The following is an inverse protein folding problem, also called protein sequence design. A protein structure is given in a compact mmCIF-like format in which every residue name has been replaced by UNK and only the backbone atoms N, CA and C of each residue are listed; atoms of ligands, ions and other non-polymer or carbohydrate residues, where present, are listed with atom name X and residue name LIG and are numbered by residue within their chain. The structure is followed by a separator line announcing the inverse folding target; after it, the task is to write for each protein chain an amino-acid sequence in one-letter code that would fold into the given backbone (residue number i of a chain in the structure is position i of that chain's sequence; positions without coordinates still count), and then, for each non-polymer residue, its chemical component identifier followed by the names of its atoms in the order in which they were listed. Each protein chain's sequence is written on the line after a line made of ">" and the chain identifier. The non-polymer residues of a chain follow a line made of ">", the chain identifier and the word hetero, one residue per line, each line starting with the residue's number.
data_IF_662098629835
#
_entry.id   IF_662098629835
#
_cell.length_a   1.000
_cell.length_b   1.000
_cell.length_c   1.000
_cell.angle_alpha   90.00
_cell.angle_beta   90.00
_cell.angle_gamma   90.00
#
_symmetry.space_group_name_H-M   'P 1'
#
loop_
_entity.id
_entity.type
_entity.pdbx_description
1 polymer ?
#
# COMPACT_ATOMS: atom_id res chain seq x y z
N UNK A 1 -14.18 -13.37 -4.44
CA UNK A 1 -14.63 -14.45 -4.54
C UNK A 1 -15.83 -14.23 -3.37
N UNK A 2 -17.24 -15.32 -4.03
CA UNK A 2 -17.96 -15.67 -2.76
C UNK A 2 -17.15 -16.36 -1.70
N UNK A 3 -15.79 -16.74 -1.40
CA UNK A 3 -15.21 -17.42 -0.38
C UNK A 3 -14.54 -16.22 0.59
N UNK A 4 -14.20 -15.62 0.12
CA UNK A 4 -13.67 -14.33 0.46
C UNK A 4 -14.32 -13.59 1.17
N UNK A 5 -15.41 -12.95 0.77
CA UNK A 5 -16.44 -12.47 1.50
C UNK A 5 -17.12 -13.20 2.62
N UNK A 6 -16.96 -14.85 2.51
CA UNK A 6 -17.89 -15.65 3.61
C UNK A 6 -16.74 -15.46 4.81
N UNK A 7 -15.64 -15.69 4.47
CA UNK A 7 -14.11 -15.12 5.10
C UNK A 7 -14.40 -13.61 5.93
N UNK A 8 -14.38 -12.82 5.21
CA UNK A 8 -14.41 -11.47 5.56
C UNK A 8 -15.49 -10.94 6.74
N UNK A 9 -17.01 -11.76 6.17
CA UNK A 9 -18.18 -11.35 6.58
C UNK A 9 -18.06 -11.58 8.42
N UNK A 10 -17.27 -12.84 8.81
CA UNK A 10 -16.88 -13.62 9.68
C UNK A 10 -15.56 -12.98 10.84
N UNK A 11 -15.02 -12.53 9.82
CA UNK A 11 -13.98 -11.74 11.09
C UNK A 11 -14.68 -10.67 11.27
N UNK A 12 -15.32 -9.85 10.60
CA UNK A 12 -16.01 -8.72 10.56
C UNK A 12 -17.15 -8.78 11.76
N UNK A 13 -17.94 -10.09 12.32
CA UNK A 13 -18.73 -10.76 13.43
C UNK A 13 -17.97 -10.80 14.31
N UNK A 14 -16.74 -11.35 14.27
CA UNK A 14 -15.18 -11.47 15.53
C UNK A 14 -15.22 -10.78 15.80
N UNK A 15 -14.85 -9.26 15.35
CA UNK A 15 -14.52 -8.05 16.00
C UNK A 15 -15.80 -7.29 16.61
N UNK A 16 -16.99 -7.00 15.84
CA UNK A 16 -17.80 -7.04 16.81
C UNK A 16 -18.09 -7.39 17.71
N UNK A 17 -18.26 -8.86 18.30
CA UNK A 17 -17.82 -9.70 19.39
C UNK A 17 -17.07 -9.42 20.60
N UNK A 18 -15.70 -9.22 19.97
CA UNK A 18 -14.50 -8.87 20.43
C UNK A 18 -15.29 -7.18 21.04
N UNK A 19 -16.14 -6.36 20.22
CA UNK A 19 -16.04 -5.59 21.02
C UNK A 19 -17.03 -5.19 22.11
N UNK A 20 -17.61 -5.99 22.20
CA UNK A 20 -18.93 -6.12 22.81
C UNK A 20 -20.32 -5.71 22.44
N UNK A 21 -20.30 -5.30 20.66
CA UNK A 21 -21.01 -5.01 20.26
C UNK A 21 -22.49 -5.84 19.80
N UNK A 22 -22.12 -7.23 19.82
CA UNK A 22 -23.23 -8.05 19.40
C UNK A 22 -22.61 -9.20 20.51
N UNK A 23 -23.52 -9.69 21.10
CA UNK A 23 -23.10 -10.70 21.86
C UNK A 23 -22.95 -11.82 21.22
N UNK A 24 -21.76 -13.05 22.00
CA UNK A 24 -21.26 -14.28 21.30
C UNK A 24 -20.16 -14.51 21.81
N UNK A 25 -18.91 -15.57 21.38
CA UNK A 25 -18.15 -15.99 21.76
C UNK A 25 -17.06 -15.78 20.37
N UNK A 26 -16.10 -14.81 20.09
CA UNK A 26 -15.31 -14.42 19.17
C UNK A 26 -14.12 -15.97 19.10
N UNK A 27 -13.89 -16.55 18.10
CA UNK A 27 -12.23 -17.32 18.09
C UNK A 27 -11.12 -15.95 17.84
N UNK A 28 -9.40 -16.76 18.18
CA UNK A 28 -8.76 -16.40 18.30
C UNK A 28 -8.42 -15.00 17.04
N UNK A 29 -8.07 -14.00 17.74
CA UNK A 29 -6.95 -13.31 16.58
C UNK A 29 -6.15 -13.94 15.66
N UNK A 30 -6.20 -13.58 14.56
CA UNK A 30 -5.08 -14.15 14.01
C UNK A 30 -4.31 -13.00 14.02
N UNK A 31 -2.32 -13.40 13.46
CA UNK A 31 -1.36 -13.09 14.18
C UNK A 31 -1.08 -11.29 12.59
N UNK A 32 -0.86 -10.94 12.62
CA UNK A 32 -0.10 -9.19 12.16
C UNK A 32 0.52 -10.45 11.24
N UNK A 33 0.48 -10.41 9.79
CA UNK A 33 1.98 -10.26 9.06
C UNK A 33 2.69 -9.34 8.90
N UNK A 34 2.53 -8.22 9.52
CA UNK A 34 3.48 -7.38 9.32
C UNK A 34 3.32 -6.56 10.98
N UNK A 35 4.11 -6.49 11.61
CA UNK A 35 4.64 -5.41 12.88
C UNK A 35 3.22 -4.02 12.49
N UNK A 36 2.85 -3.52 13.44
CA UNK A 36 2.20 -2.06 13.31
C UNK A 36 3.02 -1.09 12.98
N UNK A 37 2.95 0.02 12.21
CA UNK A 37 4.32 0.94 11.84
C UNK A 37 3.22 2.49 11.39
N UNK A 38 3.87 3.06 12.15
CA UNK A 38 3.53 4.84 11.74
C UNK A 38 2.91 5.16 10.35
N UNK A 39 1.19 6.11 10.66
CA UNK A 39 0.69 6.33 9.25
C UNK A 39 2.10 7.39 9.01
N UNK A 40 2.85 8.39 9.96
CA UNK A 40 3.51 9.50 9.73
C UNK A 40 5.37 8.94 8.79
N UNK A 41 5.25 7.36 8.77
CA UNK A 41 5.99 6.21 8.17
C UNK A 41 5.51 5.98 6.88
N UNK A 42 4.69 6.15 6.61
CA UNK A 42 4.39 5.84 5.05
C UNK A 42 4.64 6.77 3.69
N UNK A 43 5.38 6.15 3.35
CA UNK A 43 5.55 6.71 1.67
C UNK A 43 5.06 6.97 0.63
N UNK A 44 4.14 7.82 0.34
CA UNK A 44 3.71 8.24 -1.02
C UNK A 44 4.62 8.18 -2.16
N UNK A 45 4.58 6.68 -2.70
CA UNK A 45 5.62 6.70 -4.18
C UNK A 45 4.98 7.33 -5.53
N UNK A 46 5.59 8.59 -6.01
CA UNK A 46 5.08 9.42 -6.82
C UNK A 46 5.47 9.26 -8.54
N UNK A 47 4.75 9.24 -9.17
CA UNK A 47 5.56 9.29 -10.79
C UNK A 47 6.03 10.56 -11.12
N UNK A 48 7.21 11.06 -11.39
CA UNK A 48 7.24 12.39 -12.20
C UNK A 48 7.22 12.36 -13.79
N UNK A 49 6.65 11.16 -14.16
CA UNK A 49 6.32 11.34 -15.65
C UNK A 49 5.03 10.93 -15.99
N UNK A 50 4.33 11.09 -16.93
CA UNK A 50 2.98 10.59 -17.48
C UNK A 50 3.24 9.25 -18.42
N UNK A 51 2.71 8.16 -17.90
CA UNK A 51 2.71 7.07 -19.40
C UNK A 51 2.61 5.82 -18.60
N UNK A 52 3.00 4.74 -19.63
CA UNK A 52 2.22 3.55 -19.09
C UNK A 52 3.03 2.47 -17.79
N UNK A 53 2.48 2.22 -16.69
CA UNK A 53 3.45 1.80 -15.70
C UNK A 53 3.50 0.42 -15.57
N UNK A 54 4.46 -0.16 -15.45
CA UNK A 54 5.54 -1.18 -15.44
C UNK A 54 5.73 -1.40 -13.94
N UNK A 55 5.21 -2.50 -13.07
CA UNK A 55 5.39 -2.41 -11.83
C UNK A 55 6.49 -3.64 -11.60
N UNK A 56 7.14 -3.38 -10.97
CA UNK A 56 8.22 -4.85 -10.13
C UNK A 56 8.13 -4.75 -8.66
N UNK A 57 7.32 -4.67 -8.12
CA UNK A 57 7.15 -5.03 -6.96
C UNK A 57 5.61 -5.09 -6.45
N UNK A 58 4.68 -6.09 -5.75
CA UNK A 58 3.19 -6.12 -5.38
C UNK A 58 3.21 -5.91 -4.06
N UNK A 59 2.12 -5.97 -3.61
CA UNK A 59 2.11 -5.60 -2.25
C UNK A 59 1.85 -6.89 -1.25
N UNK A 60 2.56 -6.71 -0.20
CA UNK A 60 3.10 -7.41 0.34
C UNK A 60 4.88 -7.38 0.59
N UNK A 61 5.17 -6.88 -0.50
CA UNK A 61 6.73 -6.68 -0.60
C UNK A 61 7.01 -5.59 0.07
N UNK A 62 8.69 -6.38 0.68
CA UNK A 62 9.23 -5.47 1.56
C UNK A 62 10.50 -4.75 0.66
N UNK A 63 10.52 -4.03 0.62
CA UNK A 63 11.78 -2.67 0.03
C UNK A 63 12.95 -2.00 1.20
N UNK A 64 13.79 -2.15 0.02
CA UNK A 64 14.98 -1.54 0.57
C UNK A 64 14.73 0.06 0.15
N UNK A 65 15.73 1.55 0.90
CA UNK A 65 15.66 2.62 0.55
C UNK A 65 16.61 2.76 -1.19
N UNK A 66 15.94 3.20 -2.37
CA UNK A 66 16.13 3.15 -3.16
C UNK A 66 15.61 2.10 -4.41
N UNK A 67 15.03 1.38 -3.48
CA UNK A 67 14.61 0.01 -4.46
C UNK A 67 13.45 0.68 -5.62
N UNK A 68 13.70 0.20 -6.89
CA UNK A 68 13.09 0.22 -7.83
C UNK A 68 11.67 -0.28 -7.61
N UNK A 69 10.66 0.85 -7.93
CA UNK A 69 9.21 0.10 -7.98
C UNK A 69 8.37 0.02 -9.06
N UNK A 70 8.43 0.83 -9.55
CA UNK A 70 7.78 1.06 -11.52
C UNK A 70 8.59 1.59 -12.45
N UNK A 71 8.85 1.14 -13.76
CA UNK A 71 8.63 2.18 -15.08
C UNK A 71 7.52 3.03 -15.40
N UNK A 72 7.99 3.92 -15.96
CA UNK A 72 7.35 4.75 -16.94
C UNK A 72 7.39 4.60 -17.87
N UNK A 73 6.70 4.18 -18.70
CA UNK A 73 7.16 4.80 -19.90
C UNK A 73 6.58 5.16 -20.95
N UNK A 74 7.11 6.59 -21.60
CA UNK A 74 6.20 7.44 -22.25
C UNK A 74 6.14 6.41 -24.17
N UNK A 75 5.10 6.06 -24.86
CA UNK A 75 4.79 5.45 -25.77
C UNK A 75 5.74 6.37 -27.28
N UNK A 76 5.13 7.70 -26.92
CA UNK A 76 5.38 8.31 -28.02
C UNK A 76 6.72 8.76 -28.11
N UNK A 77 7.54 9.08 -26.87
CA UNK A 77 9.05 9.73 -27.38
C UNK A 77 9.94 7.96 -26.84
N UNK A 78 9.51 7.25 -26.90
CA UNK A 78 10.09 6.05 -26.34
C UNK A 78 11.40 6.04 -25.12
N UNK A 79 10.61 6.97 -24.10
CA UNK A 79 10.94 6.95 -23.23
C UNK A 79 10.72 6.63 -21.46
N UNK A 80 11.61 5.56 -20.77
CA UNK A 80 11.46 5.22 -19.93
C UNK A 80 12.05 5.96 -18.78
N UNK A 81 11.16 6.49 -17.47
CA UNK A 81 11.71 6.63 -16.27
C UNK A 81 10.61 5.99 -15.08
N UNK A 82 12.48 5.70 -14.85
CA UNK A 82 12.31 4.69 -13.67
C UNK A 82 11.63 5.02 -12.03
N UNK A 83 10.75 4.67 -11.35
CA UNK A 83 10.72 5.42 -9.99
C UNK A 83 10.79 4.42 -8.72
N UNK A 84 11.62 4.74 -7.96
CA UNK A 84 12.11 4.61 -6.81
C UNK A 84 11.67 5.11 -5.23
N UNK A 85 11.44 3.94 -4.42
CA UNK A 85 10.91 4.35 -3.21
C UNK A 85 12.09 5.20 -2.72
N UNK A 86 12.09 6.14 -1.95
CA UNK A 86 13.08 6.57 -0.53
C UNK A 86 14.00 6.21 0.39
N UNK A 87 12.56 5.69 1.34
CA UNK A 87 12.52 4.81 2.19
C UNK A 87 12.16 3.43 2.32
N UNK A 88 12.81 2.50 3.04
CA UNK A 88 12.70 1.08 3.67
C UNK A 88 11.31 0.75 3.97
N UNK A 89 10.37 -0.06 3.79
CA UNK A 89 9.20 -0.23 4.09
C UNK A 89 8.26 -2.07 3.55
N UNK A 90 7.05 -2.03 3.89
CA UNK A 90 6.27 -2.56 3.12
C UNK A 90 5.25 -1.85 2.30
N UNK A 91 5.23 -2.36 0.57
CA UNK A 91 4.44 -1.93 0.21
C UNK A 91 2.89 -2.63 0.14
N UNK A 92 2.04 -2.21 1.03
CA UNK A 92 0.45 -2.31 1.09
C UNK A 92 -0.33 -2.06 -0.05
N UNK A 93 0.10 -0.79 -0.53
CA UNK A 93 -0.66 -0.50 -1.95
C UNK A 93 -0.44 0.12 -3.16
N UNK A 94 -0.82 -0.31 -4.29
CA UNK A 94 -0.55 0.12 -5.73
C UNK A 94 -1.44 0.70 -6.44
N UNK A 95 -1.36 1.26 -7.67
CA UNK A 95 -2.09 1.74 -7.85
C UNK A 95 -2.81 0.41 -8.52
N UNK A 96 -4.02 0.21 -8.96
CA UNK A 96 -4.22 -0.56 -10.47
C UNK A 96 -4.35 -0.15 -11.58
N UNK A 97 -4.14 1.03 -11.70
CA UNK A 97 -4.56 1.66 -13.32
C UNK A 97 -2.80 1.46 -13.88
N UNK A 98 -3.28 1.02 -15.26
CA UNK A 98 -2.12 0.64 -16.29
C UNK A 98 -1.29 2.08 -16.55
N UNK A 99 -1.63 2.98 -16.18
CA UNK A 99 -1.27 4.47 -16.52
C UNK A 99 -1.17 5.76 -15.12
N UNK A 100 0.28 6.27 -15.23
CA UNK A 100 0.63 7.62 -14.39
C UNK A 100 0.28 8.92 -15.20
N UNK A 101 0.05 9.68 -14.22
CA UNK A 101 0.48 11.48 -15.02
C UNK A 101 1.21 11.73 -13.93
N UNK A 102 2.39 12.57 -14.35
CA UNK A 102 3.24 13.56 -13.50
C UNK A 102 2.22 13.99 -11.82
N UNK A 103 3.03 13.77 -11.02
CA UNK A 103 2.86 13.74 -9.36
C UNK A 103 1.84 12.98 -9.07
N UNK A 104 1.31 11.78 -9.75
CA UNK A 104 0.36 10.30 -9.34
C UNK A 104 1.18 9.70 -7.94
N UNK A 105 0.83 9.51 -7.24
CA UNK A 105 1.23 7.88 -6.64
C UNK A 105 0.52 7.07 -7.08
N UNK A 106 1.59 6.07 -6.98
CA UNK A 106 1.81 4.66 -7.22
C UNK A 106 1.91 3.74 -6.45
N UNK A 107 2.17 3.97 -5.61
CA UNK A 107 2.12 3.03 -4.94
C UNK A 107 3.14 3.43 -3.40
N UNK A 108 1.88 2.97 -2.01
CA UNK A 108 2.36 3.61 -0.75
C UNK A 108 3.13 2.42 -0.16
N UNK A 109 4.48 3.17 1.00
CA UNK A 109 5.72 1.94 1.27
C UNK A 109 5.49 2.50 2.68
N UNK A 110 4.83 1.33 3.90
CA UNK A 110 4.94 1.39 5.11
C UNK A 110 5.93 1.75 5.81
N UNK A 111 6.85 2.67 6.41
CA UNK A 111 7.96 2.99 6.80
C UNK A 111 8.18 2.74 8.42
N UNK A 112 8.28 2.12 9.09
CA UNK A 112 9.00 1.78 10.45
C UNK A 112 9.02 3.49 11.26
N UNK A 113 9.97 4.26 10.68
CA UNK A 113 9.85 5.63 11.01
C UNK A 113 9.38 6.62 10.89
N UNK A 114 8.57 7.48 11.78
CA UNK A 114 8.01 8.37 11.52
C UNK A 114 8.66 9.51 11.08
N UNK A 115 8.51 10.23 9.91
CA UNK A 115 9.23 11.02 9.09
C UNK A 115 8.50 12.33 9.06
N UNK A 116 6.93 12.08 8.50
CA UNK A 116 5.78 13.05 8.10
C UNK A 116 5.23 13.77 9.23
N UNK A 117 5.19 14.98 9.34
CA UNK A 117 4.21 15.24 10.67
C UNK A 117 3.02 16.58 10.15
N UNK A 118 1.82 16.65 10.86
CA UNK A 118 0.83 17.33 10.71
C UNK A 118 -0.13 16.39 10.12
N UNK A 119 -0.94 17.25 9.10
CA UNK A 119 -2.22 16.28 8.00
C UNK A 119 -1.70 15.74 7.76
N UNK A 120 -1.71 14.25 7.84
CA UNK A 120 -1.40 13.24 7.27
C UNK A 120 -2.42 12.16 6.13
N UNK A 121 -3.41 12.56 6.40
CA UNK A 121 -4.06 12.58 5.38
C UNK A 121 -4.13 13.35 3.51
N UNK A 122 -3.88 12.49 2.53
CA UNK A 122 -3.72 13.26 1.87
C UNK A 122 -5.59 13.56 0.81
N UNK A 123 -6.02 14.80 0.36
CA UNK A 123 -7.29 15.01 0.14
C UNK A 123 -7.11 13.58 -0.82
#
# INVERSE_FOLDING_TARGET
>A
SHALAEQDCQALIDYLITLGAIEGQAGPLPELLYPATPLAGVEPVASTAGGVLVFHVKPGDYLSAGQLVADVIDPVSDRLTPVYTTREGLVYARSVRRMATAGMVIAHVAGREAYRSGYLLSA
#
